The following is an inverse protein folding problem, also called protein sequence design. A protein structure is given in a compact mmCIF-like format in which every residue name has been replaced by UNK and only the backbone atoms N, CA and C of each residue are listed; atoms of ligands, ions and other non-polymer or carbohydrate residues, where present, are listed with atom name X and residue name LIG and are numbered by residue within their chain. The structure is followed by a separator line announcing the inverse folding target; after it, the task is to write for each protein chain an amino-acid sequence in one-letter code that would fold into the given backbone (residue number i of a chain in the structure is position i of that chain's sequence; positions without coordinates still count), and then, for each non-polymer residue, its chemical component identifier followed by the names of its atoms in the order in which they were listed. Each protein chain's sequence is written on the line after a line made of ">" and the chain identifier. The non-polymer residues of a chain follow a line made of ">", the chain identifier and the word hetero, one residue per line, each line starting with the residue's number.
data_IF_687840006488
#
_entry.id   IF_687840006488
#
_cell.length_a   1.000
_cell.length_b   1.000
_cell.length_c   1.000
_cell.angle_alpha   90.00
_cell.angle_beta   90.00
_cell.angle_gamma   90.00
#
_symmetry.space_group_name_H-M   'P 1'
#
loop_
_entity.id
_entity.type
_entity.pdbx_description
1 polymer ?
#
# COMPACT_ATOMS: atom_id res chain seq x y z
N UNK A 1 -1.76 14.74 14.87
CA UNK A 1 -2.61 14.30 14.58
C UNK A 1 -2.61 12.39 14.73
N UNK A 2 -1.37 11.73 14.49
CA UNK A 2 -1.59 10.41 15.17
C UNK A 2 -1.93 10.34 16.67
N UNK A 3 -0.77 11.45 17.28
CA UNK A 3 -1.47 11.20 18.64
C UNK A 3 -2.63 11.45 19.41
N UNK A 4 -3.15 12.07 18.86
CA UNK A 4 -4.34 12.72 19.56
C UNK A 4 -5.71 11.92 19.28
N UNK A 5 -5.60 10.71 18.25
CA UNK A 5 -6.59 9.82 18.12
C UNK A 5 -6.13 8.44 18.42
N UNK A 6 -4.73 8.41 19.13
CA UNK A 6 -4.01 6.79 19.56
C UNK A 6 -4.50 5.79 18.80
N UNK A 7 -4.09 5.83 17.33
CA UNK A 7 -4.50 4.41 16.59
C UNK A 7 -3.35 3.62 16.83
N UNK A 8 -4.00 1.97 17.02
CA UNK A 8 -3.57 0.94 17.58
C UNK A 8 -2.60 0.35 16.50
N UNK A 9 -3.10 0.73 14.87
CA UNK A 9 -2.14 0.15 13.96
C UNK A 9 -2.62 1.05 13.04
N UNK A 10 -1.09 1.53 12.05
CA UNK A 10 -1.52 2.11 10.52
C UNK A 10 -1.57 1.51 9.54
N UNK A 11 -2.42 1.66 8.44
CA UNK A 11 -2.66 0.74 6.92
C UNK A 11 -2.24 1.86 6.07
N UNK A 12 -0.92 1.42 5.68
CA UNK A 12 -0.42 2.60 4.54
C UNK A 12 -0.45 1.86 3.15
N UNK A 13 -1.18 2.68 2.54
CA UNK A 13 -0.69 2.35 0.52
C UNK A 13 -0.96 3.87 0.01
N UNK A 14 0.10 3.73 -0.22
CA UNK A 14 0.10 5.14 -1.56
C UNK A 14 1.09 5.06 -2.11
N UNK A 15 1.05 5.99 -3.38
CA UNK A 15 2.71 6.05 -4.27
C UNK A 15 2.01 5.99 -5.77
N UNK A 16 0.93 5.44 -6.01
CA UNK A 16 0.21 5.19 -7.29
C UNK A 16 0.08 7.07 -8.22
N UNK A 17 -1.19 8.03 -7.14
CA UNK A 17 -1.13 9.39 -7.35
C UNK A 17 0.52 9.89 -7.75
N UNK A 18 1.09 9.65 -6.81
CA UNK A 18 3.01 10.17 -6.79
C UNK A 18 3.34 9.85 -8.08
N UNK A 19 3.22 8.93 -8.50
CA UNK A 19 3.90 8.31 -9.93
C UNK A 19 2.94 8.85 -10.78
N UNK A 20 1.56 9.18 -11.14
CA UNK A 20 0.83 10.16 -11.87
C UNK A 20 1.19 11.09 -11.95
N UNK A 21 1.74 11.90 -11.12
CA UNK A 21 2.15 13.45 -11.12
C UNK A 21 3.70 13.27 -11.24
N UNK A 22 4.45 12.64 -12.15
CA UNK A 22 5.58 12.51 -12.65
C UNK A 22 6.97 12.60 -11.07
N UNK A 23 6.19 11.99 -9.82
CA UNK A 23 7.23 12.36 -8.49
C UNK A 23 7.87 11.03 -8.71
N UNK A 24 9.15 10.91 -8.35
CA UNK A 24 10.52 10.08 -8.73
C UNK A 24 10.38 8.89 -7.25
N UNK A 25 10.41 8.03 -7.34
CA UNK A 25 10.51 6.63 -6.79
C UNK A 25 10.74 6.74 -5.47
N UNK A 26 12.43 7.84 -5.40
CA UNK A 26 12.92 7.94 -4.11
C UNK A 26 12.57 8.98 -3.79
N UNK A 27 11.90 10.02 -3.81
CA UNK A 27 11.01 11.30 -3.53
C UNK A 27 9.89 10.54 -2.36
N UNK A 28 9.26 9.30 -3.65
CA UNK A 28 8.13 8.85 -2.80
C UNK A 28 8.89 7.86 -1.29
N UNK A 29 9.62 7.24 -1.75
CA UNK A 29 10.26 6.28 -0.19
C UNK A 29 10.61 7.16 0.55
N UNK A 30 11.15 8.37 0.40
CA UNK A 30 11.88 9.27 1.48
C UNK A 30 10.30 9.77 2.37
N UNK A 31 9.21 9.84 1.52
CA UNK A 31 8.39 10.34 2.49
C UNK A 31 7.35 9.39 3.22
N UNK A 32 7.44 8.09 2.27
CA UNK A 32 6.95 6.74 3.13
C UNK A 32 7.81 6.64 4.26
N UNK A 33 9.70 7.04 3.68
CA UNK A 33 10.13 6.49 5.31
C UNK A 33 9.75 7.50 6.74
N UNK A 34 9.67 9.05 6.24
CA UNK A 34 9.08 9.79 7.07
C UNK A 34 7.53 9.38 8.08
N UNK A 35 6.86 8.93 7.35
CA UNK A 35 5.59 8.19 7.96
C UNK A 35 5.97 6.94 8.91
N UNK A 36 6.47 6.13 8.38
CA UNK A 36 7.12 5.02 9.24
C UNK A 36 7.30 5.42 10.61
N UNK A 37 9.01 6.24 10.58
CA UNK A 37 9.59 7.20 11.52
C UNK A 37 8.58 8.50 12.68
N UNK A 38 7.67 8.19 11.87
CA UNK A 38 6.30 9.09 12.73
C UNK A 38 5.69 7.92 13.10
N UNK A 39 5.27 7.09 12.75
CA UNK A 39 4.46 5.88 13.33
C UNK A 39 5.14 5.17 14.52
N UNK A 40 6.45 5.15 14.36
CA UNK A 40 7.86 4.44 15.42
C UNK A 40 7.82 5.33 15.74
N UNK A 41 7.75 6.65 16.33
CA UNK A 41 8.19 7.42 17.25
C UNK A 41 7.31 8.09 18.46
N UNK A 42 5.92 6.80 18.20
CA UNK A 42 4.67 7.19 19.01
C UNK A 42 3.99 5.38 19.41
N UNK A 43 5.29 4.94 18.72
CA UNK A 43 5.17 3.38 18.94
C UNK A 43 4.08 2.50 18.64
N UNK A 44 3.59 3.61 17.42
CA UNK A 44 2.07 2.27 16.73
C UNK A 44 2.90 1.60 15.13
N UNK A 45 2.02 0.54 15.68
CA UNK A 45 2.72 -0.26 14.35
C UNK A 45 2.02 -0.07 12.91
N UNK A 46 2.62 -0.50 12.08
CA UNK A 46 2.45 -0.01 10.40
C UNK A 46 1.78 -1.51 9.61
N UNK A 47 1.42 -1.55 8.45
CA UNK A 47 1.26 -2.56 7.87
C UNK A 47 1.46 -1.27 6.25
N UNK A 48 2.48 -1.43 5.25
CA UNK A 48 3.21 -0.70 4.56
C UNK A 48 2.45 -1.57 3.33
N UNK A 49 1.77 -1.38 2.44
CA UNK A 49 1.21 -2.15 1.32
C UNK A 49 2.05 -2.39 -0.10
N UNK A 50 2.57 -3.16 -0.60
CA UNK A 50 2.81 -2.82 -2.05
C UNK A 50 1.74 -2.15 -3.07
N UNK A 51 2.41 -1.76 -3.89
CA UNK A 51 1.21 -1.13 -4.86
C UNK A 51 1.18 -2.16 -6.31
N UNK A 52 -0.20 -2.33 -6.22
CA UNK A 52 -0.87 -3.67 -7.41
C UNK A 52 -0.36 -2.90 -8.83
N UNK A 53 -0.79 -3.76 -9.79
CA UNK A 53 -0.56 -3.53 -11.22
C UNK A 53 -1.76 -2.25 -11.55
N UNK A 54 -0.84 -1.22 -12.25
CA UNK A 54 -2.19 -0.38 -13.22
C UNK A 54 -2.35 -0.54 -14.64
N UNK A 55 -3.32 -0.11 -15.09
CA UNK A 55 -3.31 -0.55 -16.37
C UNK A 55 -3.99 0.90 -17.40
N UNK A 56 -3.08 0.82 -18.30
CA UNK A 56 -3.23 2.31 -19.28
C UNK A 56 -4.67 1.93 -19.57
N UNK A 57 -5.29 3.02 -19.64
CA UNK A 57 -7.01 2.73 -20.39
C UNK A 57 -6.90 4.50 -20.94
N UNK A 58 -7.71 4.25 -22.22
CA UNK A 58 -8.12 5.63 -22.82
C UNK A 58 -9.55 5.96 -22.85
N UNK A 59 -9.91 7.00 -22.20
CA UNK A 59 -11.33 7.24 -22.35
C UNK A 59 -11.94 7.14 -23.55
N UNK A 60 -13.48 7.30 -23.76
CA UNK A 60 -13.95 7.25 -25.04
C UNK A 60 -14.15 8.39 -25.49
N UNK A 61 -13.16 9.31 -24.87
CA UNK A 61 -13.03 11.17 -25.83
C UNK A 61 -11.59 10.47 -26.52
N UNK A 62 -10.97 9.50 -26.13
CA UNK A 62 -9.39 8.84 -27.18
C UNK A 62 -8.34 9.82 -26.33
N UNK A 63 -8.66 10.54 -25.00
CA UNK A 63 -7.62 10.78 -24.16
C UNK A 63 -6.81 9.56 -23.50
N UNK A 64 -5.84 9.26 -23.43
CA UNK A 64 -4.96 8.44 -22.27
C UNK A 64 -4.75 9.45 -20.99
N UNK A 65 -5.11 8.03 -20.62
CA UNK A 65 -4.78 8.48 -19.08
C UNK A 65 -3.45 8.48 -18.20
N UNK A 66 -2.75 9.69 -17.61
CA UNK A 66 -1.56 9.56 -17.22
C UNK A 66 -1.46 8.25 -16.26
N UNK A 67 -0.61 7.13 -16.56
CA UNK A 67 0.15 6.02 -15.88
C UNK A 67 0.87 6.36 -15.09
N UNK A 68 1.65 5.49 -13.91
CA UNK A 68 2.90 5.60 -13.24
C UNK A 68 3.25 3.75 -13.31
N UNK A 69 2.29 3.12 -14.25
CA UNK A 69 2.12 1.47 -14.42
C UNK A 69 3.76 1.05 -14.32
N UNK A 70 4.55 1.62 -15.04
CA UNK A 70 5.95 1.13 -15.69
C UNK A 70 7.01 1.27 -14.26
N UNK A 71 6.28 2.38 -13.36
CA UNK A 71 7.14 2.29 -12.04
C UNK A 71 6.86 1.92 -11.26
N UNK A 72 5.36 1.10 -10.72
CA UNK A 72 5.15 0.38 -9.87
C UNK A 72 6.07 -0.70 -9.41
N UNK A 73 7.20 -1.38 -9.95
CA UNK A 73 7.93 -2.30 -10.03
C UNK A 73 9.14 -1.82 -9.00
N UNK A 74 9.24 -0.76 -9.36
CA UNK A 74 10.17 0.08 -8.88
C UNK A 74 9.68 0.89 -7.45
N UNK A 75 8.78 1.30 -7.71
CA UNK A 75 7.95 1.22 -6.19
C UNK A 75 7.91 0.50 -5.33
N UNK A 76 7.51 -0.76 -5.60
CA UNK A 76 7.47 -2.14 -5.01
C UNK A 76 9.10 -2.38 -3.94
N UNK A 77 9.57 -2.57 -4.71
CA UNK A 77 11.07 -2.75 -4.72
C UNK A 77 11.42 -1.70 -3.55
N UNK A 78 11.02 -0.31 -3.85
CA UNK A 78 11.79 0.82 -2.65
C UNK A 78 10.78 0.13 -1.46
N UNK A 79 9.46 -0.06 -1.56
CA UNK A 79 8.33 0.10 -0.06
C UNK A 79 9.48 -1.42 0.61
N UNK A 80 9.69 -2.02 -0.31
CA UNK A 80 10.75 -3.37 0.58
C UNK A 80 11.62 -3.12 1.34
N UNK A 81 12.15 -2.05 0.36
CA UNK A 81 13.64 -1.52 0.91
C UNK A 81 13.58 -0.92 2.35
N UNK A 82 12.81 -0.23 2.46
CA UNK A 82 12.26 0.87 3.55
C UNK A 82 11.61 0.33 4.65
N UNK A 83 11.12 -1.02 4.58
CA UNK A 83 10.71 -1.72 5.48
C UNK A 83 11.12 -2.68 5.82
N UNK A 84 12.57 -3.07 5.53
CA UNK A 84 13.07 -4.10 5.65
C UNK A 84 14.15 -4.34 7.20
N UNK A 85 14.07 -4.84 8.10
CA UNK A 85 14.68 -4.66 9.31
C UNK A 85 13.95 -3.58 10.42
N UNK A 86 12.77 -3.08 10.13
CA UNK A 86 12.27 -2.32 10.97
C UNK A 86 11.20 -3.10 11.91
N UNK A 87 11.50 -2.68 13.45
CA UNK A 87 10.00 -3.52 14.14
C UNK A 87 9.20 -3.09 13.98
N UNK A 88 7.81 -3.80 14.36
CA UNK A 88 6.04 -2.81 14.03
C UNK A 88 5.84 -2.91 12.72
N UNK A 89 7.19 -2.71 11.77
CA UNK A 89 6.51 -2.55 9.93
C UNK A 89 6.55 -3.65 9.53
N UNK A 90 5.34 -4.09 9.07
CA UNK A 90 5.08 -5.17 7.92
C UNK A 90 4.42 -4.64 6.67
N UNK A 91 4.94 -5.93 5.86
CA UNK A 91 4.42 -5.73 4.51
C UNK A 91 3.13 -6.40 4.09
N UNK A 92 2.57 -5.38 3.44
CA UNK A 92 1.03 -6.24 3.20
C UNK A 92 1.18 -6.39 1.33
N UNK A 93 1.37 -7.55 0.58
CA UNK A 93 1.38 -7.56 -0.43
C UNK A 93 0.29 -8.18 -1.01
N UNK A 94 0.07 -7.00 -1.53
CA UNK A 94 -0.78 -6.58 -2.98
C UNK A 94 -0.24 -6.81 -3.98
N UNK A 95 0.89 -6.55 -4.93
CA UNK A 95 1.39 -6.67 -6.13
C UNK A 95 1.32 -8.00 -6.32
N UNK A 96 1.36 -9.00 -5.99
CA UNK A 96 1.25 -10.45 -5.98
C UNK A 96 -0.53 -10.68 -5.94
N UNK A 97 -1.30 -9.97 -5.27
CA UNK A 97 -1.80 -10.38 -4.39
C UNK A 97 -3.20 -10.01 -5.53
N UNK A 98 -3.02 -8.95 -6.50
CA UNK A 98 -3.98 -8.19 -7.04
C UNK A 98 -3.15 -7.92 -8.61
N UNK A 99 -3.04 -9.25 -8.97
CA UNK A 99 -1.80 -8.92 -10.09
C UNK A 99 -2.89 -10.12 -11.08
N UNK A 100 -4.13 -10.44 -11.40
CA UNK A 100 -5.29 -10.39 -12.23
C UNK A 100 -5.83 -8.98 -12.56
N UNK A 101 -5.87 -8.49 -13.70
CA UNK A 101 -7.02 -7.67 -14.31
C UNK A 101 -7.85 -7.42 -13.91
N UNK A 102 -8.67 -8.55 -13.61
CA UNK A 102 -10.24 -8.63 -13.15
C UNK A 102 -10.65 -7.82 -11.52
N UNK A 103 -9.48 -7.72 -11.13
CA UNK A 103 -9.12 -6.92 -9.45
C UNK A 103 -9.38 -5.59 -9.50
N UNK A 104 -9.13 -5.10 -10.68
CA UNK A 104 -9.01 -3.94 -11.32
C UNK A 104 -10.01 -3.28 -11.73
N UNK A 105 -10.59 -1.90 -12.13
CA UNK A 105 -11.94 -1.69 -12.90
C UNK A 105 -11.53 -1.34 -14.36
N UNK A 106 -12.81 -0.45 -15.38
CA UNK A 106 -12.50 -0.49 -16.08
C UNK A 106 -11.68 0.76 -16.28
N UNK A 107 -11.13 1.67 -15.36
CA UNK A 107 -10.41 2.97 -15.59
C UNK A 107 -9.01 2.77 -15.56
N UNK A 108 -8.83 1.27 -15.12
CA UNK A 108 -7.19 0.62 -14.73
C UNK A 108 -6.84 1.26 -13.70
N UNK A 109 -7.34 1.98 -12.86
CA UNK A 109 -6.53 2.29 -11.54
C UNK A 109 -7.46 1.57 -10.23
N UNK A 110 -9.01 2.00 -10.43
CA UNK A 110 -9.40 2.00 -8.83
C UNK A 110 -9.67 0.34 -9.11
N UNK A 111 -9.75 -0.31 -7.53
CA UNK A 111 -9.87 -1.47 -8.13
C UNK A 111 -11.83 -1.80 -8.06
N UNK A 112 -12.32 -2.97 -8.45
CA UNK A 112 -13.05 -3.52 -8.16
C UNK A 112 -14.06 -3.66 -6.96
N UNK A 113 -14.83 -4.43 -6.67
CA UNK A 113 -15.41 -4.93 -5.20
C UNK A 113 -14.66 -5.90 -5.37
N UNK A 114 -14.64 -7.06 -6.28
CA UNK A 114 -13.52 -8.57 -5.88
C UNK A 114 -12.20 -7.90 -5.49
N UNK A 115 -11.72 -6.45 -6.31
CA UNK A 115 -10.58 -5.98 -5.76
C UNK A 115 -10.08 -5.81 -4.58
N UNK A 116 -10.87 -5.03 -3.79
CA UNK A 116 -11.38 -4.54 -2.35
C UNK A 116 -11.24 -5.51 -1.49
N UNK A 117 -12.24 -6.72 -1.65
CA UNK A 117 -12.34 -7.96 -1.37
C UNK A 117 -10.87 -8.74 -0.75
N UNK A 118 -10.00 -8.95 -1.80
CA UNK A 118 -8.52 -9.57 -1.83
C UNK A 118 -7.79 -8.40 -1.08
N UNK A 119 -7.99 -6.79 -1.42
CA UNK A 119 -6.92 -5.83 -0.64
C UNK A 119 -7.60 -6.20 1.07
N UNK A 120 -8.90 -6.48 1.37
CA UNK A 120 -9.56 -6.62 2.60
C UNK A 120 -8.81 -8.07 3.53
N UNK A 121 -8.39 -8.95 2.22
CA UNK A 121 -8.12 -10.22 3.00
C UNK A 121 -6.88 -10.07 3.44
N UNK A 122 -5.99 -9.41 2.59
CA UNK A 122 -4.33 -8.97 2.51
C UNK A 122 -4.20 -8.34 3.76
N UNK A 123 -4.92 -7.45 4.07
CA UNK A 123 -4.28 -6.51 5.51
C UNK A 123 -4.75 -7.41 6.73
N UNK A 124 -6.20 -7.85 6.21
CA UNK A 124 -6.55 -8.53 7.79
C UNK A 124 -5.40 -9.64 7.81
N UNK A 125 -5.05 -10.54 7.00
CA UNK A 125 -3.90 -11.74 7.09
C UNK A 125 -2.79 -10.80 7.84
N UNK A 126 -2.12 -9.63 7.89
CA UNK A 126 -1.26 -9.30 8.49
C UNK A 126 -1.65 -8.72 9.68
N UNK A 127 -2.88 -8.25 10.03
CA UNK A 127 -3.28 -7.51 11.26
C UNK A 127 -3.36 -9.10 12.29
N UNK A 128 -4.05 -10.13 11.63
CA UNK A 128 -4.03 -11.46 12.52
C UNK A 128 -2.92 -12.11 12.69
N UNK A 129 -1.57 -11.59 12.13
CA UNK A 129 -0.29 -12.35 12.25
C UNK A 129 0.51 -11.13 13.63
N UNK A 130 0.49 -10.20 13.23
CA UNK A 130 0.94 -8.85 14.28
C UNK A 130 0.19 -9.18 15.38
N UNK A 131 -0.86 -9.01 15.42
CA UNK A 131 -2.08 -8.84 16.51
C UNK A 131 -2.64 -9.71 16.79
N UNK A 132 -2.06 -11.24 17.37
CA UNK A 132 -2.51 -12.58 17.59
C UNK A 132 -3.45 -12.45 18.68
N UNK A 133 -5.04 -12.84 18.86
CA UNK A 133 -5.63 -12.47 19.90
C UNK A 133 -5.78 -13.82 21.11
N UNK A 134 -4.74 -13.22 21.70
CA UNK A 134 -4.17 -13.97 23.31
C UNK A 134 -5.57 -14.21 23.73
N UNK A 135 -6.26 -15.60 23.52
CA UNK A 135 -7.61 -15.63 24.03
C UNK A 135 -7.02 -16.21 25.29
N UNK A 136 -7.95 -15.56 26.18
CA UNK A 136 -7.73 -14.97 27.48
C UNK A 136 -8.55 -16.25 28.33
N UNK A 137 -6.96 -16.94 28.60
CA UNK A 137 -7.09 -18.28 29.44
C UNK A 137 -5.78 -18.82 29.60
N UNK A 138 -4.82 -18.73 30.24
CA UNK A 138 -4.48 -19.06 31.72
C UNK A 138 -3.82 -18.20 32.20
#
# INVERSE_FOLDING_TARGET
>A
MLTNRRPQAVLLLEGINDLNNDVSVSRIGSALRQMLDAAASVGVPVAIATMYQTYEEVSPSGVVRTNGAALVPALNAEIRRIAAGRLNVYVVDLESRMRDRRFVGNDGLHPEDAGFDVMTSAFLSVLEAAFPVRGSFQ
#
